data_IF_227272043197
#
_entry.id   IF_227272043197
#
_cell.length_a   1.000
_cell.length_b   1.000
_cell.length_c   1.000
_cell.angle_alpha   90.00
_cell.angle_beta   90.00
_cell.angle_gamma   90.00
#
_symmetry.space_group_name_H-M   'P 1'
#
loop_
_entity.id
_entity.type
_entity.pdbx_description
1 polymer ?
#
# COMPACT_ATOMS: atom_id res chain seq x y z
N UNK A 1 32.30 -15.19 22.71
CA UNK A 1 31.86 -15.25 21.27
C UNK A 1 30.81 -14.39 21.42
N UNK A 2 30.87 -12.57 21.54
CA UNK A 2 28.99 -11.85 21.47
C UNK A 2 29.17 -11.08 20.33
N UNK A 3 30.58 -11.17 19.61
CA UNK A 3 30.36 -10.21 18.67
C UNK A 3 29.39 -10.88 17.56
N UNK A 4 29.38 -12.07 17.27
CA UNK A 4 27.86 -13.03 16.31
C UNK A 4 26.78 -12.24 16.56
N UNK A 5 25.88 -12.80 17.85
CA UNK A 5 24.91 -11.89 18.04
C UNK A 5 24.75 -10.30 18.45
N UNK A 6 25.60 -9.95 18.52
CA UNK A 6 25.53 -8.47 18.56
C UNK A 6 25.42 -7.90 17.29
N UNK A 7 26.08 -7.98 15.82
CA UNK A 7 25.71 -8.13 14.62
C UNK A 7 24.55 -8.32 14.14
N UNK A 8 24.12 -9.74 14.32
CA UNK A 8 22.49 -10.20 13.98
C UNK A 8 21.67 -8.82 14.88
N UNK A 9 21.32 -8.72 16.01
CA UNK A 9 20.54 -7.31 16.67
C UNK A 9 20.62 -6.37 15.97
N UNK A 10 21.87 -5.93 15.77
CA UNK A 10 22.38 -4.56 14.80
C UNK A 10 21.66 -4.37 13.58
N UNK A 11 21.71 -5.51 13.03
CA UNK A 11 21.25 -5.42 11.68
C UNK A 11 19.42 -5.72 11.62
N UNK A 12 19.18 -6.76 12.73
CA UNK A 12 17.34 -6.73 12.77
C UNK A 12 17.06 -5.30 12.91
N UNK A 13 17.72 -4.33 14.09
CA UNK A 13 17.15 -3.03 14.23
C UNK A 13 16.86 -2.22 12.82
N UNK A 14 18.17 -2.23 12.22
CA UNK A 14 18.38 -1.29 11.04
C UNK A 14 17.14 -1.77 9.86
N UNK A 15 17.15 -3.16 9.93
CA UNK A 15 15.89 -3.75 9.34
C UNK A 15 14.61 -3.00 9.26
N UNK A 16 14.10 -3.13 10.83
CA UNK A 16 13.00 -2.35 11.13
C UNK A 16 12.99 -1.53 11.11
N UNK A 17 13.99 -0.43 11.15
CA UNK A 17 14.06 0.89 10.86
C UNK A 17 13.80 1.42 9.30
N UNK A 18 14.34 0.80 8.48
CA UNK A 18 13.76 0.68 7.35
C UNK A 18 12.35 0.75 6.92
N UNK A 19 11.67 -1.12 7.25
CA UNK A 19 10.05 -1.22 7.26
C UNK A 19 9.84 -0.03 7.58
N UNK A 20 9.74 0.44 9.08
CA UNK A 20 8.94 2.09 9.68
C UNK A 20 9.32 3.20 8.46
N UNK A 21 10.03 3.30 7.63
CA UNK A 21 10.90 4.85 6.86
C UNK A 21 9.70 3.84 5.86
N UNK A 22 9.80 2.62 5.37
CA UNK A 22 9.05 2.51 4.03
C UNK A 22 7.53 2.72 4.57
N UNK A 23 6.85 1.88 5.13
CA UNK A 23 5.56 2.02 5.95
C UNK A 23 5.12 3.92 6.07
N UNK A 24 5.97 4.49 6.38
CA UNK A 24 5.91 5.71 6.47
C UNK A 24 5.45 6.80 5.22
N UNK A 25 6.73 6.54 4.06
CA UNK A 25 6.85 7.40 3.10
C UNK A 25 5.96 6.86 1.74
N UNK A 26 5.12 5.13 2.18
CA UNK A 26 4.25 4.28 1.58
C UNK A 26 2.60 5.75 2.13
N UNK A 27 2.32 5.85 3.18
CA UNK A 27 1.31 6.52 3.66
C UNK A 27 1.01 7.88 2.71
N UNK A 28 2.46 8.42 3.47
CA UNK A 28 2.66 10.17 2.51
C UNK A 28 2.28 9.43 1.06
N UNK A 29 2.97 8.92 0.30
CA UNK A 29 2.49 8.65 -0.94
C UNK A 29 1.23 8.72 -1.38
N UNK A 30 0.50 7.52 -0.77
CA UNK A 30 -1.04 7.34 -0.75
C UNK A 30 -1.85 8.81 -0.66
N UNK A 31 -1.38 9.47 0.18
CA UNK A 31 -2.29 10.35 0.83
C UNK A 31 -2.12 11.36 -0.26
N UNK A 32 -0.94 11.37 -0.91
CA UNK A 32 -0.47 12.99 -2.46
C UNK A 32 -1.15 12.22 -3.31
N UNK A 33 -1.42 11.28 -3.63
CA UNK A 33 -1.65 10.48 -4.96
C UNK A 33 -3.37 10.15 -4.53
N UNK A 34 -4.07 10.01 -3.46
CA UNK A 34 -4.97 10.50 -3.20
C UNK A 34 -5.98 11.49 -3.58
N UNK A 35 -5.01 12.73 -3.69
CA UNK A 35 -6.09 14.10 -3.94
C UNK A 35 -5.99 13.95 -5.30
N UNK A 36 -5.25 13.18 -5.98
CA UNK A 36 -5.28 13.75 -7.93
C UNK A 36 -6.96 12.62 -7.95
N UNK A 37 -7.43 11.57 -7.09
CA UNK A 37 -8.85 10.91 -7.26
C UNK A 37 -10.08 12.25 -6.92
N UNK A 38 -9.32 13.04 -5.76
CA UNK A 38 -10.15 13.55 -5.07
C UNK A 38 -10.21 14.78 -5.27
N UNK A 39 -9.60 15.48 -6.30
CA UNK A 39 -9.88 16.73 -7.13
C UNK A 39 -10.05 16.82 -8.42
N UNK A 40 -10.34 15.31 -8.52
CA UNK A 40 -11.08 15.22 -10.30
C UNK A 40 -10.01 14.77 -11.59
N UNK A 41 -8.75 15.26 -11.04
CA UNK A 41 -7.65 14.83 -11.85
C UNK A 41 -7.79 13.81 -12.48
N UNK A 42 -7.39 12.68 -11.92
CA UNK A 42 -7.58 11.39 -11.96
C UNK A 42 -8.97 10.99 -12.95
N UNK A 43 -9.89 11.76 -12.96
CA UNK A 43 -11.32 11.52 -13.93
C UNK A 43 -10.74 11.96 -15.33
N UNK A 44 -10.55 13.26 -15.25
CA UNK A 44 -10.15 14.19 -16.22
C UNK A 44 -9.15 13.82 -16.91
N UNK A 45 -7.66 12.93 -16.88
CA UNK A 45 -6.78 12.02 -17.50
C UNK A 45 -7.38 11.09 -17.80
N UNK A 46 -8.52 10.51 -17.73
CA UNK A 46 -8.90 9.02 -17.91
C UNK A 46 -7.24 7.99 -17.24
N UNK A 47 -7.17 8.17 -16.11
CA UNK A 47 -6.03 7.22 -15.40
C UNK A 47 -6.46 6.31 -14.97
N UNK A 48 -5.32 5.56 -15.36
CA UNK A 48 -5.07 4.13 -15.61
C UNK A 48 -5.10 3.15 -14.12
N UNK A 49 -5.23 2.14 -13.77
CA UNK A 49 -4.74 1.55 -11.99
C UNK A 49 -3.60 1.59 -12.13
N UNK A 50 -2.22 1.53 -12.96
CA UNK A 50 -1.21 0.90 -13.35
C UNK A 50 -0.41 2.07 -12.95
N UNK A 51 -1.34 3.80 -13.92
CA UNK A 51 -0.33 4.95 -14.10
C UNK A 51 -0.62 5.91 -12.74
N UNK A 52 -1.54 5.48 -11.91
CA UNK A 52 -1.88 6.19 -10.24
C UNK A 52 -1.28 4.98 -8.97
N UNK A 53 -0.27 3.57 -10.15
CA UNK A 53 0.57 2.75 -9.07
C UNK A 53 1.86 3.33 -9.24
N UNK A 54 2.09 4.02 -10.60
CA UNK A 54 3.18 4.46 -10.68
C UNK A 54 3.57 6.20 -10.10
N UNK A 55 2.30 6.51 -10.21
CA UNK A 55 2.32 7.88 -9.05
C UNK A 55 2.73 7.54 -7.46
N UNK A 56 2.25 6.83 -6.94
CA UNK A 56 2.53 6.13 -5.77
C UNK A 56 3.77 6.08 -5.90
N UNK A 57 4.50 5.38 -6.41
CA UNK A 57 5.93 5.04 -6.48
C UNK A 57 7.12 5.79 -6.67
N UNK A 58 6.43 6.66 -7.49
CA UNK A 58 7.34 8.02 -7.91
C UNK A 58 7.42 8.61 -6.71
N UNK A 59 6.71 9.04 -5.80
CA UNK A 59 6.48 9.89 -4.34
C UNK A 59 7.03 8.52 -2.98
N UNK A 60 7.55 7.57 -3.58
CA UNK A 60 8.29 6.58 -2.67
C UNK A 60 9.57 6.81 -2.63
N UNK A 61 10.55 7.45 -4.18
CA UNK A 61 11.23 8.38 -4.43
C UNK A 61 12.45 6.77 -4.39
N UNK A 62 13.11 7.12 -3.28
CA UNK A 62 14.51 5.98 -3.28
C UNK A 62 13.98 4.22 -3.31
N UNK A 63 12.62 4.26 -2.98
CA UNK A 63 12.30 2.99 -3.01
C UNK A 63 11.46 2.47 -4.61
N UNK A 64 11.19 3.51 -5.49
CA UNK A 64 10.29 3.36 -6.38
C UNK A 64 10.59 2.21 -7.46
N UNK A 65 11.93 1.66 -7.53
CA UNK A 65 12.28 1.08 -8.38
C UNK A 65 11.50 -0.07 -8.14
N UNK A 66 11.45 -0.84 -6.83
CA UNK A 66 10.98 -2.11 -7.04
C UNK A 66 9.57 -1.80 -6.57
N UNK A 67 8.94 -0.61 -6.19
CA UNK A 67 7.77 -0.26 -5.93
C UNK A 67 6.36 -1.18 -6.19
N UNK A 68 7.00 -0.65 -8.26
CA UNK A 68 5.77 -1.13 -9.03
C UNK A 68 5.34 -2.32 -8.77
N UNK A 69 6.52 -3.34 -8.33
CA UNK A 69 6.26 -5.08 -8.61
C UNK A 69 5.51 -5.48 -6.83
N UNK A 70 5.88 -4.32 -6.02
CA UNK A 70 5.51 -4.77 -4.94
C UNK A 70 3.86 -4.40 -4.52
N UNK A 71 3.36 -3.40 -5.08
CA UNK A 71 2.23 -3.14 -5.00
C UNK A 71 1.25 -3.26 -5.52
N UNK A 72 -0.17 -3.69 -5.16
CA UNK A 72 -1.33 -3.77 -5.31
C UNK A 72 -1.93 -2.42 -4.68
N UNK A 73 -3.04 -2.03 -5.63
CA UNK A 73 -3.76 -0.81 -5.44
C UNK A 73 -5.57 -1.30 -5.20
N UNK A 74 -6.23 -0.49 -4.93
CA UNK A 74 -7.59 -1.04 -4.55
C UNK A 74 -8.39 0.62 -4.87
N UNK A 75 -8.45 1.09 -6.07
CA UNK A 75 -9.52 2.28 -5.61
C UNK A 75 -11.18 1.68 -5.84
N UNK A 76 -12.13 2.69 -5.20
CA UNK A 76 -13.30 1.72 -5.24
C UNK A 76 -13.96 2.96 -4.49
N UNK A 77 -15.76 3.15 -5.23
CA UNK A 77 -16.49 4.21 -4.67
C UNK A 77 -17.19 3.00 -3.77
N UNK A 78 -17.57 3.91 -2.45
CA UNK A 78 -18.24 3.24 -1.48
C UNK A 78 -19.38 3.75 -1.38
N UNK A 79 -20.78 3.49 -0.96
CA UNK A 79 -22.43 4.41 -0.46
C UNK A 79 -22.27 5.11 0.85
N UNK A 80 -21.08 4.51 1.81
CA UNK A 80 -20.84 4.77 3.08
C UNK A 80 -20.17 5.16 3.54
N UNK A 81 -19.65 6.13 4.72
CA UNK A 81 -18.35 5.30 5.43
C UNK A 81 -17.97 4.72 6.70
N UNK A 82 -19.38 3.93 6.92
CA UNK A 82 -19.67 3.12 7.99
C UNK A 82 -20.34 2.30 7.83
N UNK A 83 -19.55 1.03 8.31
CA UNK A 83 -19.87 -0.84 7.68
C UNK A 83 -19.89 -1.14 6.49
N UNK A 84 -18.22 -0.56 5.73
CA UNK A 84 -17.91 -0.73 4.56
C UNK A 84 -17.56 -2.12 4.57
N UNK A 85 -17.60 -3.33 4.17
CA UNK A 85 -17.45 -4.46 3.87
C UNK A 85 -16.60 -4.94 2.35
N UNK A 86 -15.62 -3.94 2.14
CA UNK A 86 -15.06 -4.51 0.84
C UNK A 86 -14.27 -5.60 0.53
N UNK A 87 -14.04 -6.57 -0.57
CA UNK A 87 -12.89 -7.94 -0.53
C UNK A 87 -11.62 -7.89 0.10
N UNK A 88 -11.50 -8.79 1.13
CA UNK A 88 -10.29 -8.61 1.66
C UNK A 88 -8.95 -9.44 0.65
N UNK A 89 -8.48 -9.09 -0.09
CA UNK A 89 -7.21 -9.69 -0.88
C UNK A 89 -6.74 -10.75 0.15
N UNK A 90 -6.91 -10.88 0.81
CA UNK A 90 -5.81 -11.73 2.17
C UNK A 90 -6.80 -12.44 3.15
N UNK A 91 -8.09 -12.39 2.70
CA UNK A 91 -8.59 -13.59 3.82
C UNK A 91 -8.75 -14.76 3.60
N UNK A 92 -7.20 -15.59 3.37
CA UNK A 92 -7.11 -16.64 3.19
C UNK A 92 -5.52 -17.04 4.06
N UNK A 93 -5.27 -15.81 4.38
CA UNK A 93 -4.22 -15.47 5.33
C UNK A 93 -2.77 -16.08 4.34
N UNK A 94 -3.01 -16.91 2.74
CA UNK A 94 -1.86 -17.47 2.56
C UNK A 94 -1.30 -17.26 1.50
N UNK A 95 -2.27 -16.58 0.28
CA UNK A 95 -2.42 -15.95 -0.63
C UNK A 95 -2.72 -14.45 -0.53
N UNK A 96 -1.82 -13.48 -2.18
CA UNK A 96 -3.10 -12.54 -2.56
C UNK A 96 -3.96 -12.63 -3.46
N UNK A 97 -5.26 -12.71 -3.22
CA UNK A 97 -6.08 -12.65 -4.31
C UNK A 97 -6.50 -10.80 -5.29
N UNK A 98 -5.84 -10.67 -6.24
CA UNK A 98 -6.52 -9.42 -6.79
C UNK A 98 -7.06 -9.76 -8.01
N UNK A 99 -8.15 -10.32 -7.83
CA UNK A 99 -9.32 -10.70 -8.80
C UNK A 99 -9.91 -9.59 -8.49
N UNK A 100 -10.81 -9.06 -7.32
CA UNK A 100 -11.98 -8.59 -7.18
C UNK A 100 -11.50 -7.01 -6.87
N UNK A 101 -10.21 -6.64 -7.05
CA UNK A 101 -9.37 -5.50 -6.86
C UNK A 101 -9.96 -4.33 -8.23
N UNK A 102 -10.39 -3.28 -8.14
CA UNK A 102 -10.75 -2.46 -9.28
C UNK A 102 -10.09 -0.73 -9.11
N UNK A 103 -10.50 -0.03 -9.95
CA UNK A 103 -9.53 0.86 -9.95
C UNK A 103 -10.90 1.89 -10.48
N UNK A 104 -11.59 3.00 -9.62
CA UNK A 104 -12.67 3.57 -10.17
C UNK A 104 -12.37 4.69 -9.25
N UNK A 105 -12.44 5.97 -10.17
CA UNK A 105 -12.49 7.47 -9.62
C UNK A 105 -13.51 8.14 -9.20
N UNK A 106 -14.41 7.54 -9.52
CA UNK A 106 -15.52 7.72 -9.03
C UNK A 106 -16.46 8.89 -9.79
N UNK A 107 -17.43 9.96 -9.20
CA UNK A 107 -18.32 10.82 -10.10
C UNK A 107 -17.87 12.18 -8.91
N UNK A 108 -17.59 13.53 -9.32
CA UNK A 108 -17.83 14.98 -8.12
C UNK A 108 -19.38 14.72 -7.20
N UNK A 109 -18.41 14.68 -5.72
CA UNK A 109 -19.33 14.13 -4.46
C UNK A 109 -18.97 12.96 -4.27
N UNK A 110 -18.71 11.88 -5.06
CA UNK A 110 -18.52 10.55 -4.73
C UNK A 110 -17.54 10.22 -3.67
N UNK A 111 -18.33 9.12 -2.80
CA UNK A 111 -17.21 8.80 -1.37
C UNK A 111 -16.14 7.76 -2.18
N UNK A 112 -14.69 7.45 -1.86
CA UNK A 112 -13.92 6.99 -2.71
C UNK A 112 -13.46 6.24 -1.65
N UNK A 113 -12.85 4.83 -1.27
CA UNK A 113 -11.95 3.96 -0.75
C UNK A 113 -10.58 3.95 -1.13
N UNK A 114 -9.59 4.20 -1.03
CA UNK A 114 -8.55 4.00 -1.74
C UNK A 114 -7.50 2.80 -0.73
N UNK A 115 -6.73 1.85 -1.05
CA UNK A 115 -6.33 0.92 -0.19
C UNK A 115 -4.95 0.40 -1.45
N UNK A 116 -3.95 0.42 -0.57
CA UNK A 116 -2.52 0.12 -0.61
C UNK A 116 -2.15 -0.85 -0.06
N UNK A 117 -2.15 -2.19 -0.83
CA UNK A 117 -0.61 -2.57 -0.43
C UNK A 117 0.40 -3.25 -0.79
N UNK A 118 1.47 -3.12 -0.21
CA UNK A 118 3.12 -3.10 -0.36
C UNK A 118 3.75 -4.59 -0.11
N UNK A 119 3.80 -5.40 -0.61
CA UNK A 119 5.13 -6.45 -0.50
C UNK A 119 6.32 -6.17 0.05
N UNK A 120 7.05 -6.21 1.34
CA UNK A 120 8.23 -5.94 1.68
C UNK A 120 9.02 -7.17 1.73
N UNK A 121 10.05 -7.40 1.09
CA UNK A 121 11.17 -8.65 1.59
C UNK A 121 11.76 -8.66 2.75
N UNK A 122 11.82 -9.41 3.47
CA UNK A 122 12.37 -9.40 5.15
C UNK A 122 13.33 -10.49 5.04
N UNK A 123 14.91 -10.18 5.36
CA UNK A 123 16.05 -10.40 5.34
C UNK A 123 16.05 -11.01 6.38
N UNK A 124 15.75 -10.55 7.71
CA UNK A 124 15.71 -11.56 8.66
C UNK A 124 14.97 -12.63 9.17
N UNK A 125 15.31 -13.79 9.54
CA UNK A 125 14.53 -14.71 9.79
C UNK A 125 13.39 -14.60 10.79
N UNK A 126 13.84 -14.14 11.96
CA UNK A 126 12.81 -13.93 13.30
C UNK A 126 11.91 -12.69 12.83
N UNK A 127 11.95 -11.68 11.76
CA UNK A 127 11.17 -11.08 11.58
C UNK A 127 10.15 -11.09 10.67
N UNK A 128 10.45 -12.36 9.63
CA UNK A 128 9.80 -13.20 8.85
C UNK A 128 8.86 -13.98 9.47
N UNK A 129 9.21 -14.26 10.41
CA UNK A 129 8.38 -15.47 11.36
C UNK A 129 7.27 -14.33 12.38
N UNK A 130 7.73 -13.19 12.43
CA UNK A 130 6.87 -12.27 13.46
C UNK A 130 5.68 -11.51 12.70
N UNK A 131 6.52 -11.10 11.25
CA UNK A 131 5.64 -10.04 10.73
C UNK A 131 4.87 -10.32 9.49
N UNK A 132 5.16 -11.92 9.11
CA UNK A 132 4.99 -12.11 7.32
C UNK A 132 3.18 -12.29 8.39
N UNK A 133 2.32 -12.14 6.77
CA UNK A 133 0.96 -12.42 6.92
C UNK A 133 0.61 -13.39 5.64
N UNK A 134 1.77 -13.13 4.89
CA UNK A 134 1.14 -14.45 3.15
C UNK A 134 2.37 -15.45 3.26
N UNK A 135 1.73 -16.68 2.82
CA UNK A 135 2.57 -18.09 2.84
C UNK A 135 3.89 -17.93 2.24
N UNK A 136 4.49 -16.71 1.69
CA UNK A 136 5.57 -16.01 0.55
C UNK A 136 6.79 -15.89 1.92
N UNK A 137 6.66 -15.36 3.52
CA UNK A 137 7.01 -14.87 4.26
C UNK A 137 7.39 -13.00 3.82
N UNK A 138 6.32 -12.47 2.66
CA UNK A 138 6.93 -11.31 3.29
C UNK A 138 5.96 -10.81 3.94
N UNK A 139 6.48 -9.37 4.30
CA UNK A 139 5.10 -8.46 5.34
C UNK A 139 4.74 -7.35 4.31
N UNK A 140 3.53 -7.67 4.30
CA UNK A 140 2.40 -6.84 3.94
C UNK A 140 1.77 -5.76 4.87
N UNK A 141 2.64 -4.44 4.06
CA UNK A 141 1.91 -2.91 4.68
C UNK A 141 0.91 -2.56 4.10
N UNK A 142 -0.06 -2.04 4.49
CA UNK A 142 -1.43 -1.86 4.18
C UNK A 142 -1.79 0.19 4.11
N UNK A 143 -1.85 0.71 3.20
CA UNK A 143 -2.49 2.35 3.39
C UNK A 143 -4.07 2.15 2.61
N UNK A 144 -4.82 2.42 4.12
CA UNK A 144 -5.62 2.89 3.90
C UNK A 144 -6.06 4.28 3.93
N UNK A 145 -6.93 5.08 3.06
CA UNK A 145 -7.33 6.66 2.95
C UNK A 145 -9.01 6.41 2.55
N UNK A 146 -9.75 7.23 2.93
CA UNK A 146 -11.20 7.23 2.44
C UNK A 146 -11.22 8.77 2.60
N UNK A 147 -12.04 9.41 1.10
CA UNK A 147 -12.17 10.59 1.37
C UNK A 147 -13.61 11.12 0.44
N UNK A 148 -14.03 12.01 0.36
CA UNK A 148 -15.45 12.45 -0.64
C UNK A 148 -14.78 13.14 -2.00
N UNK A 149 -14.62 13.02 -3.04
CA UNK A 149 -14.29 13.73 -4.28
C UNK A 149 -15.07 15.25 -3.70
N UNK A 150 -14.02 15.83 -4.02
CA UNK A 150 -14.28 17.42 -4.84
C UNK A 150 -16.21 17.64 -5.51
N UNK A 151 -16.57 18.74 -5.32
CA UNK A 151 -17.50 19.24 -6.48
C UNK A 151 -16.59 19.96 -7.56
N UNK A 152 -15.92 19.69 -8.80
CA UNK A 152 -15.47 19.98 -9.97
C UNK A 152 -15.69 20.26 -11.27
#
# INVERSE_FOLDING_TARGET
MVAAPFFFMLFAILELGLVFVTDSTMENAVQETGRLVRTGQAQASAMSAQTFKDEVCERMSLLANDCTNRTTIDVRVIDQFRDVNPPDPMADGETFDDSELVFQTGQPGSLILVRVWYEQPLITPFLSEGLSRLGNGEMVMTATTTFRNEPY
#
